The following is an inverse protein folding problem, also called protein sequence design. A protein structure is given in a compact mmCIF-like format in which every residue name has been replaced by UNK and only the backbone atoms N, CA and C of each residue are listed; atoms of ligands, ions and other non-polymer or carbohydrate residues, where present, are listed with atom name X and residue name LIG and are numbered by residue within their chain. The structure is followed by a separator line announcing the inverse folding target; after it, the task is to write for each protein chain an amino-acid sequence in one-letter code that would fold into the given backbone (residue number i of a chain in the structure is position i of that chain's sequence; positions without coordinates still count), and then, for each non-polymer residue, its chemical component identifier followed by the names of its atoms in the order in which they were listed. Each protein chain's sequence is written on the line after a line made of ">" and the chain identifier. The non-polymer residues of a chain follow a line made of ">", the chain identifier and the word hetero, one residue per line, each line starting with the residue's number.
data_IF_668522757943
#
_entry.id   IF_668522757943
#
_cell.length_a   1.000
_cell.length_b   1.000
_cell.length_c   1.000
_cell.angle_alpha   90.00
_cell.angle_beta   90.00
_cell.angle_gamma   90.00
#
_symmetry.space_group_name_H-M   'P 1'
#
loop_
_entity.id
_entity.type
_entity.pdbx_description
1 polymer ?
#
# COMPACT_ATOMS: atom_id res chain seq x y z
N UNK A 1 -2.24 16.44 26.53
CA UNK A 1 -1.51 15.58 25.71
C UNK A 1 -0.88 16.18 24.52
N UNK A 2 0.65 16.74 24.20
CA UNK A 2 0.89 17.51 23.28
C UNK A 2 1.38 15.92 22.04
N UNK A 3 0.59 16.53 20.94
CA UNK A 3 1.03 15.35 20.07
C UNK A 3 2.29 15.86 19.20
N UNK A 4 2.83 15.27 19.08
CA UNK A 4 4.16 15.70 18.41
C UNK A 4 4.39 15.42 16.51
N UNK A 5 4.12 16.74 16.12
CA UNK A 5 4.10 16.37 14.55
C UNK A 5 5.24 15.57 14.45
N UNK A 6 4.90 14.85 12.99
CA UNK A 6 5.64 14.03 11.91
C UNK A 6 6.99 14.55 11.42
N UNK A 7 7.95 13.79 11.25
CA UNK A 7 9.09 14.85 10.95
C UNK A 7 9.00 15.35 9.36
N UNK A 8 8.68 16.31 9.05
CA UNK A 8 8.46 16.55 7.72
C UNK A 8 9.56 16.16 5.94
N UNK A 9 9.24 15.81 5.57
CA UNK A 9 10.16 14.42 4.94
C UNK A 9 10.50 15.81 3.67
N UNK A 10 12.10 16.25 4.12
CA UNK A 10 12.70 17.14 3.75
C UNK A 10 13.27 16.34 2.26
N UNK A 11 12.79 16.16 1.17
CA UNK A 11 13.07 15.33 -0.25
C UNK A 11 14.64 16.44 -0.40
N UNK A 12 15.99 16.21 0.03
CA UNK A 12 16.80 16.87 -0.42
C UNK A 12 16.87 15.98 -2.01
N UNK A 13 16.82 16.85 -2.63
CA UNK A 13 17.57 16.39 -4.12
C UNK A 13 18.86 17.15 -4.26
N UNK A 14 19.80 16.52 -3.68
CA UNK A 14 21.16 16.91 -4.33
C UNK A 14 21.14 16.47 -5.50
N UNK A 15 21.12 17.89 -6.24
CA UNK A 15 21.86 17.97 -7.12
C UNK A 15 23.79 17.47 -7.74
N UNK A 16 23.62 16.46 -8.10
CA UNK A 16 25.02 16.49 -8.50
C UNK A 16 25.87 17.41 -9.44
N UNK A 17 26.81 18.18 -9.07
CA UNK A 17 27.45 19.57 -10.09
C UNK A 17 28.57 18.65 -11.13
N UNK A 18 28.31 17.66 -11.81
CA UNK A 18 29.35 17.60 -12.46
C UNK A 18 29.41 16.66 -14.06
N UNK A 19 28.68 17.66 -15.01
CA UNK A 19 28.62 17.03 -16.31
C UNK A 19 28.91 18.11 -16.56
N UNK A 20 30.58 18.20 -17.37
CA UNK A 20 31.23 19.24 -17.86
C UNK A 20 30.58 19.57 -19.13
N UNK A 21 30.37 20.97 -19.63
CA UNK A 21 30.27 21.17 -20.72
C UNK A 21 30.84 20.94 -22.14
N UNK A 22 29.87 20.14 -23.23
CA UNK A 22 30.49 19.90 -24.54
C UNK A 22 30.55 21.66 -25.41
N UNK A 23 31.64 22.26 -25.72
CA UNK A 23 30.68 23.35 -26.43
C UNK A 23 30.28 22.74 -28.13
N UNK A 24 29.35 23.26 -27.88
CA UNK A 24 29.05 23.34 -29.70
C UNK A 24 29.72 24.56 -30.78
N UNK A 25 30.79 24.11 -31.58
CA UNK A 25 31.41 25.19 -32.35
C UNK A 25 30.27 24.88 -33.60
N UNK A 26 29.85 26.46 -33.78
CA UNK A 26 28.47 26.61 -34.52
C UNK A 26 29.79 26.64 -35.95
N UNK A 27 29.60 26.09 -36.98
CA UNK A 27 30.43 26.53 -38.18
C UNK A 27 29.20 27.38 -38.60
N UNK A 28 30.38 28.38 -39.06
CA UNK A 28 29.58 29.63 -40.29
C UNK A 28 29.71 28.57 -41.45
N UNK A 29 28.56 29.26 -42.19
CA UNK A 29 28.49 28.74 -43.83
C UNK A 29 28.85 30.21 -44.28
N UNK A 30 29.80 30.41 -45.32
CA UNK A 30 29.97 31.01 -46.22
C UNK A 30 29.51 31.19 -47.64
N UNK A 31 28.94 32.44 -47.93
CA UNK A 31 28.06 33.17 -49.19
C UNK A 31 28.86 32.07 -50.07
N UNK A 32 28.09 32.44 -51.33
CA UNK A 32 28.64 31.81 -52.98
C UNK A 32 29.33 32.95 -53.40
N UNK A 33 30.00 32.36 -54.75
CA UNK A 33 29.86 33.36 -55.60
C UNK A 33 29.26 32.39 -56.85
N UNK A 34 28.67 32.64 -58.06
CA UNK A 34 28.46 31.69 -58.56
C UNK A 34 29.49 32.00 -59.57
N UNK A 35 29.88 31.08 -60.37
CA UNK A 35 30.23 31.21 -62.14
C UNK A 35 30.44 29.86 -62.27
N UNK A 36 30.37 29.61 -63.80
CA UNK A 36 30.88 28.78 -64.73
C UNK A 36 30.07 27.33 -64.88
N UNK A 37 29.78 26.73 -65.61
CA UNK A 37 29.50 25.44 -66.47
C UNK A 37 30.95 25.11 -67.02
N UNK A 38 31.12 24.12 -66.43
CA UNK A 38 32.31 22.68 -67.21
C UNK A 38 31.23 21.14 -67.04
N UNK A 39 31.00 20.91 -68.11
CA UNK A 39 30.61 19.64 -68.41
C UNK A 39 31.39 18.62 -68.07
N UNK A 40 31.48 17.90 -67.40
CA UNK A 40 32.79 16.63 -66.98
C UNK A 40 31.68 15.44 -66.93
N UNK A 41 31.25 15.18 -67.52
CA UNK A 41 30.26 13.52 -67.29
C UNK A 41 31.60 12.77 -66.95
N UNK A 42 31.68 12.64 -65.42
CA UNK A 42 32.43 11.41 -65.03
C UNK A 42 31.17 9.96 -65.58
N UNK A 43 31.83 9.34 -65.83
CA UNK A 43 31.39 7.79 -66.32
C UNK A 43 31.51 7.08 -64.49
N UNK A 44 30.66 7.65 -64.02
CA UNK A 44 30.20 6.49 -62.82
C UNK A 44 29.67 4.82 -63.35
N UNK A 45 30.90 3.87 -63.42
CA UNK A 45 31.02 2.79 -63.80
C UNK A 45 30.14 2.08 -62.81
N UNK A 46 28.70 1.47 -63.14
CA UNK A 46 27.70 1.01 -62.80
C UNK A 46 28.39 0.26 -61.62
N UNK A 47 27.89 0.70 -60.63
CA UNK A 47 28.24 -0.43 -59.02
C UNK A 47 28.34 -2.01 -59.55
N UNK A 48 28.89 -2.99 -59.51
CA UNK A 48 28.53 -4.36 -59.42
C UNK A 48 27.95 -4.53 -58.52
N UNK A 49 26.83 -5.10 -58.61
CA UNK A 49 25.74 -5.91 -57.98
C UNK A 49 26.59 -6.93 -57.63
N UNK A 50 26.88 -7.12 -56.11
CA UNK A 50 26.97 -8.61 -55.87
C UNK A 50 25.83 -9.48 -55.76
N UNK A 51 25.95 -10.53 -57.27
CA UNK A 51 25.22 -11.69 -57.02
C UNK A 51 25.71 -12.76 -55.64
N UNK A 52 24.92 -13.13 -55.14
CA UNK A 52 25.70 -14.49 -54.04
C UNK A 52 24.57 -15.64 -54.45
N UNK A 53 24.78 -16.35 -55.04
CA UNK A 53 24.19 -17.55 -54.98
C UNK A 53 24.40 -18.62 -53.68
N UNK A 54 23.28 -19.20 -53.62
CA UNK A 54 23.71 -20.66 -52.57
C UNK A 54 23.52 -21.71 -53.48
N UNK A 55 24.27 -22.59 -52.49
CA UNK A 55 25.01 -23.73 -53.35
C UNK A 55 23.61 -24.69 -52.85
N UNK A 56 23.05 -25.69 -53.92
CA UNK A 56 22.07 -26.17 -53.43
C UNK A 56 22.84 -27.88 -53.88
N UNK A 57 22.41 -28.82 -52.89
CA UNK A 57 22.77 -30.52 -53.01
C UNK A 57 24.05 -30.56 -52.03
N UNK A 58 23.81 -31.73 -52.10
CA UNK A 58 25.40 -32.43 -51.23
C UNK A 58 27.04 -31.72 -51.91
N UNK A 59 27.68 -31.02 -51.51
CA UNK A 59 29.08 -30.64 -51.62
C UNK A 59 29.97 -31.02 -50.80
N UNK A 60 31.45 -31.34 -51.34
CA UNK A 60 32.49 -31.84 -50.69
C UNK A 60 32.77 -30.50 -49.94
N UNK A 61 32.84 -30.74 -48.29
CA UNK A 61 33.95 -29.80 -47.56
C UNK A 61 35.00 -30.05 -46.99
N UNK A 62 35.93 -30.10 -48.28
CA UNK A 62 37.63 -30.67 -47.68
C UNK A 62 38.22 -30.20 -46.47
N UNK A 63 37.64 -28.80 -46.31
CA UNK A 63 38.08 -27.76 -45.19
C UNK A 63 38.02 -29.12 -43.74
N UNK A 64 36.82 -29.56 -43.63
CA UNK A 64 36.19 -30.21 -42.47
C UNK A 64 36.93 -31.40 -42.27
N UNK A 65 38.10 -31.85 -43.21
CA UNK A 65 38.52 -33.16 -42.63
C UNK A 65 39.92 -32.63 -42.21
N UNK A 66 40.22 -31.14 -42.50
CA UNK A 66 41.67 -30.85 -42.15
C UNK A 66 41.86 -31.13 -40.97
N UNK A 67 43.21 -31.92 -40.76
CA UNK A 67 43.92 -31.98 -38.97
C UNK A 67 43.41 -30.90 -38.35
N UNK A 68 43.62 -29.54 -38.89
CA UNK A 68 43.75 -28.47 -38.63
C UNK A 68 42.08 -27.98 -37.60
N UNK A 69 41.07 -28.90 -38.00
CA UNK A 69 40.07 -28.52 -38.11
C UNK A 69 39.33 -29.23 -36.45
N UNK A 70 40.76 -30.11 -35.95
CA UNK A 70 40.74 -30.92 -34.72
C UNK A 70 40.36 -30.20 -33.78
N UNK A 71 41.18 -28.86 -33.56
CA UNK A 71 41.57 -28.50 -32.60
C UNK A 71 40.63 -27.30 -32.57
N UNK A 72 39.74 -26.97 -33.57
CA UNK A 72 38.60 -26.21 -33.59
C UNK A 72 37.19 -26.99 -32.76
N UNK A 73 36.99 -28.27 -33.15
CA UNK A 73 36.46 -29.29 -32.58
C UNK A 73 36.19 -29.20 -30.83
N UNK A 74 37.81 -29.02 -30.54
CA UNK A 74 37.94 -29.19 -29.02
C UNK A 74 37.81 -27.45 -28.71
N UNK A 75 38.21 -26.65 -29.23
CA UNK A 75 37.48 -25.39 -28.79
C UNK A 75 36.60 -25.16 -28.34
N UNK A 76 35.05 -25.56 -29.74
CA UNK A 76 33.97 -25.31 -29.43
C UNK A 76 33.82 -26.35 -28.38
N UNK A 77 33.84 -27.54 -28.10
CA UNK A 77 33.33 -28.21 -27.38
C UNK A 77 33.52 -27.99 -25.94
N UNK A 78 35.10 -27.30 -25.48
CA UNK A 78 35.38 -26.46 -24.37
C UNK A 78 34.21 -25.28 -24.51
N UNK A 79 34.51 -24.27 -25.01
CA UNK A 79 33.48 -23.33 -24.81
C UNK A 79 31.92 -23.58 -24.45
N UNK A 80 31.50 -24.71 -25.08
CA UNK A 80 29.96 -25.20 -24.89
C UNK A 80 29.53 -25.60 -23.49
N UNK A 81 30.70 -26.69 -23.17
CA UNK A 81 31.02 -27.02 -21.94
C UNK A 81 30.98 -25.89 -20.71
N UNK A 82 32.14 -24.94 -20.98
CA UNK A 82 31.94 -23.73 -20.12
C UNK A 82 30.84 -22.77 -19.87
N UNK A 83 30.05 -22.87 -21.16
CA UNK A 83 29.15 -22.18 -21.12
C UNK A 83 27.73 -23.05 -20.64
N UNK A 84 27.92 -24.55 -20.75
CA UNK A 84 26.90 -25.16 -19.55
C UNK A 84 27.12 -25.03 -18.59
N UNK A 85 28.26 -25.16 -17.73
CA UNK A 85 28.82 -25.04 -16.53
C UNK A 85 28.25 -23.98 -15.64
N UNK A 86 28.34 -22.81 -16.63
CA UNK A 86 27.78 -21.51 -15.96
C UNK A 86 26.55 -21.16 -16.15
N UNK A 87 25.81 -21.89 -16.81
CA UNK A 87 23.91 -21.92 -16.57
C UNK A 87 23.74 -22.98 -15.35
N UNK A 88 24.62 -24.33 -15.28
CA UNK A 88 23.90 -24.49 -14.08
C UNK A 88 24.55 -24.05 -13.09
N UNK A 89 26.05 -23.11 -12.83
CA UNK A 89 26.30 -22.33 -11.52
C UNK A 89 24.91 -21.35 -11.39
N UNK A 90 24.99 -21.20 -12.44
CA UNK A 90 24.04 -19.92 -12.23
C UNK A 90 22.27 -20.75 -11.65
N UNK A 91 21.69 -21.45 -12.30
CA UNK A 91 21.16 -22.11 -11.53
C UNK A 91 20.85 -22.90 -10.31
N UNK A 92 21.99 -23.36 -9.76
CA UNK A 92 22.31 -23.43 -7.91
C UNK A 92 22.57 -22.47 -7.34
N UNK A 93 23.10 -21.32 -7.56
CA UNK A 93 22.96 -19.95 -7.14
C UNK A 93 21.90 -19.53 -6.65
N UNK A 94 20.79 -19.36 -8.01
CA UNK A 94 19.47 -19.08 -8.10
C UNK A 94 18.65 -19.69 -7.41
N UNK A 95 18.51 -21.42 -7.35
CA UNK A 95 18.01 -22.34 -6.37
C UNK A 95 18.18 -21.95 -4.77
N UNK A 96 19.79 -21.97 -4.48
CA UNK A 96 20.03 -21.17 -3.01
C UNK A 96 19.31 -20.07 -2.76
N UNK A 97 19.43 -19.26 -3.18
CA UNK A 97 18.80 -18.03 -3.22
C UNK A 97 17.13 -17.59 -2.89
N UNK A 98 16.10 -18.86 -3.60
CA UNK A 98 15.03 -18.67 -3.83
C UNK A 98 14.76 -19.89 -2.33
N UNK A 99 15.42 -20.81 -2.21
CA UNK A 99 14.90 -21.57 -1.27
C UNK A 99 14.41 -21.16 -0.35
N UNK A 100 14.70 -20.69 0.37
CA UNK A 100 14.53 -19.94 1.75
C UNK A 100 12.86 -19.25 2.03
N UNK A 101 12.41 -18.76 0.17
CA UNK A 101 11.23 -18.44 -0.13
C UNK A 101 10.90 -19.30 -0.96
N UNK A 102 10.91 -20.19 -0.93
CA UNK A 102 9.36 -21.26 -1.34
C UNK A 102 8.75 -21.87 -0.52
N UNK A 103 7.22 -21.14 -1.16
CA UNK A 103 5.93 -21.57 -0.42
C UNK A 103 6.01 -22.78 0.54
N UNK A 104 5.76 -22.57 2.05
CA UNK A 104 4.94 -23.77 2.41
C UNK A 104 3.54 -24.04 2.25
N UNK A 105 2.84 -24.89 2.93
CA UNK A 105 1.41 -24.87 2.24
C UNK A 105 0.65 -24.08 3.03
N UNK A 106 -0.25 -24.12 2.58
CA UNK A 106 -1.54 -22.51 2.89
C UNK A 106 -2.34 -23.39 2.98
N UNK A 107 -3.49 -23.35 4.18
CA UNK A 107 -4.51 -24.04 4.68
C UNK A 107 -5.76 -22.73 4.51
N UNK A 108 -6.55 -22.60 3.57
CA UNK A 108 -7.64 -21.87 3.28
C UNK A 108 -8.51 -21.96 4.61
N UNK A 109 -8.10 -21.23 5.54
CA UNK A 109 -9.34 -21.14 6.75
C UNK A 109 -10.78 -20.08 6.32
N UNK A 110 -10.95 -19.30 5.64
CA UNK A 110 -12.02 -18.10 5.74
C UNK A 110 -12.00 -17.68 4.30
N UNK A 111 -13.49 -18.25 3.64
CA UNK A 111 -13.61 -17.14 2.16
C UNK A 111 -14.83 -16.52 2.22
N UNK A 112 -14.86 -15.35 2.18
CA UNK A 112 -16.17 -15.20 1.69
C UNK A 112 -16.54 -14.51 0.78
N UNK A 113 -17.85 -14.43 -0.19
CA UNK A 113 -18.16 -13.48 -1.46
C UNK A 113 -19.05 -12.74 -0.82
N UNK A 114 -19.11 -12.40 0.57
CA UNK A 114 -20.18 -11.66 0.75
C UNK A 114 -21.91 -11.88 -0.59
N UNK A 115 -22.44 -13.05 -0.19
CA UNK A 115 -23.63 -12.95 -0.60
C UNK A 115 -25.10 -12.83 0.95
N UNK A 116 -24.38 -12.70 1.76
CA UNK A 116 -24.95 -12.12 3.04
C UNK A 116 -23.85 -11.97 4.04
N UNK A 117 -23.73 -10.85 4.82
CA UNK A 117 -23.16 -9.99 5.98
C UNK A 117 -23.31 -11.28 6.89
N UNK A 118 -21.84 -12.08 7.03
CA UNK A 118 -22.06 -13.51 8.22
C UNK A 118 -21.71 -12.80 9.60
N UNK A 119 -22.61 -12.50 10.15
CA UNK A 119 -22.48 -11.77 11.63
C UNK A 119 -21.41 -12.66 12.68
N UNK A 120 -20.99 -14.05 12.33
CA UNK A 120 -20.86 -14.68 13.16
C UNK A 120 -18.79 -14.67 12.77
N UNK A 121 -18.73 -14.34 11.85
CA UNK A 121 -17.49 -13.43 11.38
C UNK A 121 -17.03 -12.53 11.33
N UNK A 122 -18.24 -11.35 10.85
CA UNK A 122 -17.88 -9.88 10.63
C UNK A 122 -18.51 -9.32 11.77
N UNK A 123 -17.79 -8.00 12.55
CA UNK A 123 -18.16 -7.55 14.28
C UNK A 123 -18.16 -6.03 13.70
N UNK A 124 -19.21 -5.30 13.38
CA UNK A 124 -19.41 -3.84 13.29
C UNK A 124 -18.72 -3.31 15.09
N UNK A 125 -17.73 -2.30 14.63
CA UNK A 125 -16.74 -1.71 15.53
C UNK A 125 -18.03 0.22 15.36
N UNK A 126 -18.09 0.21 16.48
CA UNK A 126 -19.09 1.22 16.11
C UNK A 126 -18.53 2.42 17.49
N UNK A 127 -18.04 3.08 17.27
CA UNK A 127 -17.70 4.63 17.90
C UNK A 127 -17.59 5.81 17.29
N UNK A 128 -17.40 7.04 17.89
CA UNK A 128 -17.34 8.56 17.10
C UNK A 128 -15.85 9.61 17.54
N UNK A 129 -15.26 9.11 17.68
CA UNK A 129 -13.70 9.20 17.87
C UNK A 129 -12.47 9.13 17.17
N UNK A 130 -13.12 8.98 15.94
CA UNK A 130 -12.18 8.41 14.99
C UNK A 130 -11.40 7.14 15.29
N UNK A 131 -11.24 6.41 16.15
CA UNK A 131 -10.08 5.37 16.57
C UNK A 131 -9.15 5.56 16.69
N UNK A 132 -8.74 6.80 17.23
CA UNK A 132 -7.57 7.48 17.56
C UNK A 132 -6.94 8.48 16.31
N UNK A 133 -7.00 7.69 15.15
CA UNK A 133 -7.04 9.28 13.95
C UNK A 133 -7.54 10.37 14.03
N UNK A 134 -8.50 10.57 14.49
CA UNK A 134 -8.98 11.83 15.08
C UNK A 134 -10.16 12.11 13.26
N UNK A 135 -10.50 10.85 12.54
CA UNK A 135 -11.73 11.11 11.43
C UNK A 135 -13.03 11.70 11.78
N UNK A 136 -13.59 11.88 10.69
CA UNK A 136 -14.68 13.06 10.88
C UNK A 136 -15.99 12.14 10.76
N UNK A 137 -15.54 10.97 11.18
CA UNK A 137 -17.09 10.21 10.89
C UNK A 137 -16.99 9.07 12.44
N UNK A 138 -18.36 8.57 12.38
CA UNK A 138 -18.85 8.23 13.20
C UNK A 138 -19.07 6.50 12.60
N UNK A 139 -18.65 5.52 13.25
CA UNK A 139 -18.74 4.48 12.32
C UNK A 139 -20.61 3.60 13.26
N UNK A 140 -21.54 3.08 12.01
CA UNK A 140 -22.48 2.49 12.82
C UNK A 140 -22.61 0.92 12.10
N UNK A 141 -23.86 0.27 12.33
CA UNK A 141 -24.60 -0.90 11.86
C UNK A 141 -25.74 -0.40 11.12
N UNK A 142 -25.71 0.74 10.68
CA UNK A 142 -27.09 0.95 9.57
C UNK A 142 -26.78 0.16 8.58
N UNK A 143 -27.97 -0.02 7.58
CA UNK A 143 -27.63 -0.62 6.06
C UNK A 143 -27.55 0.58 5.27
N UNK A 144 -27.49 1.61 5.46
CA UNK A 144 -27.01 3.28 4.63
C UNK A 144 -25.26 3.14 4.32
N UNK A 145 -24.86 2.37 5.89
CA UNK A 145 -23.29 2.10 6.35
C UNK A 145 -22.59 1.23 5.80
N UNK A 146 -23.57 0.09 5.57
CA UNK A 146 -23.31 -1.57 5.18
C UNK A 146 -24.35 -1.90 4.55
N UNK A 147 -23.95 -2.61 3.41
CA UNK A 147 -24.26 -3.74 3.07
C UNK A 147 -24.06 -4.56 2.13
N UNK A 148 -25.16 -5.09 1.77
CA UNK A 148 -24.42 -6.89 1.39
C UNK A 148 -25.75 -6.54 0.00
N UNK A 149 -24.97 -6.73 -1.25
CA UNK A 149 -25.66 -6.43 -2.78
C UNK A 149 -25.26 -7.96 -3.33
N UNK A 150 -25.91 -8.30 -4.17
CA UNK A 150 -24.90 -8.69 -5.99
C UNK A 150 -23.44 -8.57 -6.69
N UNK A 151 -23.11 -7.70 -5.92
CA UNK A 151 -21.59 -7.28 -6.33
C UNK A 151 -20.77 -7.42 -4.68
N UNK A 152 -21.43 -7.84 -3.52
CA UNK A 152 -20.42 -7.83 -2.45
C UNK A 152 -21.25 -7.23 -1.25
N UNK A 153 -20.16 -7.10 -0.27
CA UNK A 153 -20.29 -5.96 0.94
C UNK A 153 -19.50 -4.25 -0.18
N UNK A 154 -20.79 -3.92 0.70
CA UNK A 154 -20.69 -2.01 0.22
C UNK A 154 -20.18 -1.65 1.60
N UNK A 155 -19.62 -0.35 1.56
CA UNK A 155 -19.47 0.17 3.27
C UNK A 155 -19.06 2.13 2.56
N UNK A 156 -20.43 2.60 3.11
CA UNK A 156 -20.58 3.48 2.18
C UNK A 156 -20.42 4.85 3.09
N UNK A 157 -19.55 6.03 3.31
CA UNK A 157 -20.02 6.92 3.70
C UNK A 157 -21.24 7.76 3.83
N UNK A 158 -22.05 8.52 4.40
CA UNK A 158 -23.66 9.24 4.07
C UNK A 158 -23.09 9.99 5.15
N UNK A 159 -24.06 11.19 4.87
CA UNK A 159 -23.96 12.67 6.02
C UNK A 159 -24.90 12.59 7.03
N UNK A 160 -24.31 13.28 8.33
CA UNK A 160 -25.32 12.44 9.42
C UNK A 160 -26.94 13.45 9.30
N UNK A 161 -26.68 14.61 8.72
CA UNK A 161 -28.28 15.34 8.95
C UNK A 161 -28.85 14.93 7.61
N UNK A 162 -28.50 13.81 7.35
CA UNK A 162 -29.33 13.70 5.75
C UNK A 162 -29.99 11.94 6.37
N UNK A 163 -29.20 11.46 7.13
CA UNK A 163 -29.37 10.01 7.25
C UNK A 163 -29.74 9.64 8.70
N UNK A 164 -30.00 10.72 9.66
CA UNK A 164 -30.67 10.71 10.56
C UNK A 164 -31.49 11.89 10.78
N UNK A 165 -32.00 11.70 12.08
CA UNK A 165 -32.75 13.19 12.77
C UNK A 165 -31.76 14.20 13.06
N UNK A 166 -30.65 14.25 13.00
CA UNK A 166 -29.79 15.55 14.08
C UNK A 166 -29.54 16.16 12.51
N UNK A 167 -30.27 17.64 13.29
CA UNK A 167 -30.08 18.15 12.17
C UNK A 167 -28.63 19.10 11.69
N UNK A 168 -28.43 20.10 10.75
CA UNK A 168 -27.14 20.43 10.46
C UNK A 168 -26.91 21.36 11.58
N UNK A 169 -27.86 22.10 12.37
CA UNK A 169 -27.87 22.98 13.22
C UNK A 169 -27.13 21.83 14.87
N UNK A 170 -27.98 21.06 14.61
CA UNK A 170 -27.66 19.83 16.09
C UNK A 170 -25.77 19.44 16.05
N UNK A 171 -25.62 19.41 14.52
CA UNK A 171 -23.89 19.05 14.34
C UNK A 171 -23.06 19.94 15.25
N UNK A 172 -23.35 20.99 15.67
CA UNK A 172 -22.75 21.86 16.22
C UNK A 172 -23.00 23.04 17.28
N UNK A 173 -24.15 22.48 17.76
CA UNK A 173 -24.74 23.71 18.76
C UNK A 173 -25.88 22.57 20.08
N UNK A 174 -25.35 22.12 20.98
CA UNK A 174 -26.02 22.00 22.09
C UNK A 174 -26.76 20.40 21.98
N UNK A 175 -26.50 19.43 20.56
CA UNK A 175 -26.59 18.26 21.02
C UNK A 175 -25.71 17.27 21.44
N UNK A 176 -26.70 15.98 22.03
CA UNK A 176 -25.22 14.79 22.73
C UNK A 176 -25.64 13.57 21.75
N UNK A 177 -24.70 13.35 20.93
CA UNK A 177 -25.02 12.18 20.90
C UNK A 177 -24.41 11.14 21.59
N UNK A 178 -25.27 10.08 21.72
CA UNK A 178 -24.64 9.22 23.48
C UNK A 178 -25.28 7.56 22.68
N UNK A 179 -23.98 6.87 22.23
CA UNK A 179 -24.55 5.53 21.40
C UNK A 179 -24.63 4.59 22.51
N UNK A 180 -24.36 5.00 24.63
CA UNK A 180 -24.78 4.28 25.22
C UNK A 180 -26.10 4.18 25.43
N UNK A 181 -26.97 4.57 25.20
CA UNK A 181 -28.39 4.34 25.48
C UNK A 181 -28.97 3.69 24.78
N UNK A 182 -28.61 2.90 22.85
CA UNK A 182 -28.94 1.97 22.09
C UNK A 182 -28.38 0.68 22.34
N UNK A 183 -27.09 1.04 23.30
CA UNK A 183 -26.27 0.42 23.36
C UNK A 183 -25.66 -0.43 22.08
N UNK A 184 -25.41 0.58 21.36
CA UNK A 184 -24.51 0.20 19.82
C UNK A 184 -23.21 0.67 19.91
N UNK A 185 -22.54 1.63 21.07
CA UNK A 185 -21.33 1.63 21.10
C UNK A 185 -20.46 0.45 21.39
N UNK A 186 -19.31 -0.01 20.95
CA UNK A 186 -18.87 -1.31 21.00
C UNK A 186 -17.55 -0.86 21.76
N UNK A 187 -17.22 0.05 22.26
CA UNK A 187 -16.18 1.10 22.72
C UNK A 187 -16.37 0.75 24.35
N UNK A 188 -15.21 0.69 25.30
CA UNK A 188 -15.72 0.57 27.04
C UNK A 188 -15.17 1.75 27.27
N UNK A 189 -14.90 3.08 26.58
CA UNK A 189 -14.96 4.60 27.02
C UNK A 189 -15.50 5.14 26.53
N UNK A 190 -15.81 5.95 27.72
CA UNK A 190 -16.82 6.89 27.43
C UNK A 190 -16.78 8.22 26.42
N UNK A 191 -15.49 8.27 26.33
CA UNK A 191 -15.18 9.62 25.30
C UNK A 191 -15.78 9.14 23.61
N UNK A 192 -15.27 7.93 24.00
CA UNK A 192 -15.30 6.93 22.08
C UNK A 192 -17.34 6.94 21.97
N UNK A 193 -17.91 7.09 22.81
CA UNK A 193 -19.38 6.84 22.64
C UNK A 193 -20.49 7.50 23.20
N UNK A 194 -19.91 8.74 23.45
CA UNK A 194 -20.50 9.96 24.14
C UNK A 194 -20.21 11.36 23.44
N UNK A 195 -20.22 12.41 22.85
CA UNK A 195 -19.78 13.26 22.43
C UNK A 195 -21.40 14.59 22.64
N UNK A 196 -20.84 15.78 22.63
CA UNK A 196 -21.58 17.02 22.76
C UNK A 196 -21.34 18.02 21.93
N UNK A 197 -22.02 18.20 21.08
CA UNK A 197 -21.75 19.39 20.23
C UNK A 197 -21.40 20.82 21.14
N UNK A 198 -20.51 21.46 20.81
CA UNK A 198 -20.43 23.06 21.48
C UNK A 198 -19.75 24.00 20.43
N UNK A 199 -20.06 24.71 20.44
CA UNK A 199 -19.29 25.66 19.40
C UNK A 199 -18.42 26.51 20.59
N UNK A 200 -18.43 26.48 21.30
CA UNK A 200 -17.10 27.59 22.53
C UNK A 200 -16.04 26.27 22.43
N UNK A 201 -16.24 25.23 22.56
CA UNK A 201 -15.41 24.19 22.36
C UNK A 201 -14.72 23.86 21.11
N UNK A 202 -14.65 24.43 20.21
CA UNK A 202 -15.18 23.72 18.93
C UNK A 202 -15.24 22.31 18.65
N UNK A 203 -15.78 21.47 19.59
CA UNK A 203 -16.42 20.21 19.39
C UNK A 203 -17.71 20.23 18.19
N UNK A 204 -17.93 19.56 17.49
CA UNK A 204 -19.42 18.98 17.14
C UNK A 204 -19.66 17.17 16.90
N UNK A 205 -20.95 17.20 16.49
CA UNK A 205 -20.81 15.81 16.43
C UNK A 205 -20.66 15.47 14.34
N UNK A 206 -20.10 14.04 14.58
CA UNK A 206 -19.28 13.80 13.37
C UNK A 206 -20.28 14.13 12.37
N UNK A 207 -20.04 14.81 11.23
CA UNK A 207 -21.13 15.01 10.12
C UNK A 207 -21.23 14.10 9.29
N UNK A 208 -20.26 13.02 9.50
CA UNK A 208 -20.33 11.64 8.31
C UNK A 208 -20.72 10.33 9.21
N UNK A 209 -21.35 9.78 8.38
CA UNK A 209 -21.39 8.47 9.14
C UNK A 209 -20.78 7.58 8.27
N UNK A 210 -19.97 6.45 8.80
CA UNK A 210 -19.38 5.06 7.92
C UNK A 210 -19.75 3.87 8.79
N UNK A 211 -18.63 2.69 8.17
CA UNK A 211 -18.83 1.35 8.89
C UNK A 211 -17.72 1.25 8.87
N UNK A 212 -17.44 0.24 9.81
CA UNK A 212 -16.26 -0.46 10.28
C UNK A 212 -16.22 -1.85 10.58
N UNK A 213 -15.68 -3.06 10.02
CA UNK A 213 -16.28 -4.63 10.21
C UNK A 213 -14.79 -5.26 10.67
N UNK A 214 -14.63 -5.50 11.53
CA UNK A 214 -13.35 -6.54 11.38
C UNK A 214 -13.91 -7.76 11.98
N UNK A 215 -12.69 -9.10 11.99
CA UNK A 215 -12.72 -10.15 12.58
C UNK A 215 -12.13 -10.54 13.69
N UNK A 216 -12.13 -9.39 14.62
CA UNK A 216 -11.45 -10.04 15.99
C UNK A 216 -11.99 -10.64 16.71
N UNK A 217 -11.54 -11.84 17.61
CA UNK A 217 -12.00 -12.39 18.40
C UNK A 217 -12.81 -14.19 17.61
N UNK A 218 -13.12 -13.48 16.27
CA UNK A 218 -13.58 -14.82 15.12
C UNK A 218 -12.80 -15.42 14.01
N UNK A 219 -11.73 -14.54 13.39
CA UNK A 219 -10.60 -14.91 12.79
C UNK A 219 -9.91 -13.95 12.76
N UNK A 220 -8.68 -14.88 13.06
CA UNK A 220 -6.90 -14.42 12.71
C UNK A 220 -6.12 -15.32 12.53
N UNK A 221 -5.23 -14.69 11.48
CA UNK A 221 -4.21 -15.67 11.04
C UNK A 221 -2.91 -15.30 11.85
N UNK A 222 -1.84 -16.01 11.95
CA UNK A 222 -0.53 -15.90 12.59
C UNK A 222 0.63 -16.22 11.16
N UNK A 223 1.13 -15.62 10.40
CA UNK A 223 1.57 -16.26 9.13
C UNK A 223 0.69 -16.33 8.01
N UNK A 224 0.78 -16.66 6.80
CA UNK A 224 0.24 -16.92 5.92
C UNK A 224 -0.17 -15.52 4.73
N UNK A 225 -1.50 -15.80 4.02
CA UNK A 225 -2.03 -15.27 2.86
C UNK A 225 -3.48 -14.17 3.42
N UNK A 226 -3.58 -12.75 2.86
CA UNK A 226 -5.17 -12.46 2.97
C UNK A 226 -4.97 -11.65 1.46
N UNK A 227 -5.99 -12.02 0.90
CA UNK A 227 -6.35 -11.48 -0.32
C UNK A 227 -8.07 -10.74 -0.07
N UNK A 228 -8.26 -9.25 -0.44
CA UNK A 228 -9.06 -8.62 -0.51
C UNK A 228 -9.29 -8.36 -1.49
N UNK A 229 -10.49 -8.87 -2.69
CA UNK A 229 -11.44 -7.89 -4.13
C UNK A 229 -11.82 -7.12 -3.86
N UNK A 230 -11.60 -6.11 -4.20
CA UNK A 230 -11.97 -4.50 -3.91
C UNK A 230 -12.22 -3.62 -4.55
N UNK A 231 -13.06 -2.79 -4.92
CA UNK A 231 -13.51 -1.25 -5.81
C UNK A 231 -13.26 -0.30 -4.69
N UNK A 232 -12.64 0.69 -4.63
CA UNK A 232 -11.74 1.97 -3.87
C UNK A 232 -13.14 2.84 -4.01
N UNK A 233 -13.41 3.88 -3.12
CA UNK A 233 -13.99 5.09 -3.76
C UNK A 233 -13.87 6.15 -4.41
N UNK A 234 -14.14 6.55 -4.66
CA UNK A 234 -13.79 8.17 -4.76
C UNK A 234 -14.60 8.73 -4.39
N UNK A 235 -14.29 10.34 -4.24
CA UNK A 235 -14.38 11.68 -3.91
C UNK A 235 -13.51 12.26 -2.18
N UNK A 236 -13.36 13.59 -2.24
CA UNK A 236 -12.03 14.29 -1.93
C UNK A 236 -12.32 13.71 -0.39
N UNK A 237 -10.79 13.31 0.35
CA UNK A 237 -11.68 13.41 1.82
C UNK A 237 -11.63 11.95 2.15
N UNK A 238 -12.19 10.58 1.22
CA UNK A 238 -12.41 9.61 1.85
C UNK A 238 -11.13 8.76 1.91
N UNK A 239 -11.18 7.86 2.67
CA UNK A 239 -10.49 6.86 3.65
C UNK A 239 -10.21 5.64 3.38
N UNK A 240 -10.69 5.09 2.43
CA UNK A 240 -10.96 3.29 2.52
C UNK A 240 -9.18 2.96 2.94
N UNK A 241 -9.36 1.45 3.62
CA UNK A 241 -8.94 0.82 4.29
C UNK A 241 -8.97 -0.38 4.68
N UNK A 242 -7.86 -1.21 4.14
CA UNK A 242 -7.96 -2.83 4.20
C UNK A 242 -6.58 -3.31 4.75
N UNK A 243 -7.17 -3.67 6.37
CA UNK A 243 -5.96 -3.89 7.65
C UNK A 243 -6.05 -4.53 8.63
N UNK A 244 -5.02 -4.97 9.17
CA UNK A 244 -4.82 -6.13 10.19
C UNK A 244 -4.46 -5.48 11.22
N UNK A 245 -5.30 -5.54 12.84
CA UNK A 245 -4.12 -5.52 13.72
C UNK A 245 -4.20 -6.80 14.85
N UNK A 246 -3.01 -6.78 15.85
CA UNK A 246 -2.46 -7.65 16.55
C UNK A 246 -4.11 -7.83 17.44
N UNK A 247 -4.55 -9.43 17.83
CA UNK A 247 -5.62 -9.63 18.65
C UNK A 247 -5.25 -9.94 19.69
N UNK A 248 -4.02 -9.39 20.36
CA UNK A 248 -3.99 -9.54 21.60
C UNK A 248 -3.19 -8.60 22.25
N UNK A 249 -2.39 -7.56 21.31
CA UNK A 249 -1.32 -6.56 21.78
C UNK A 249 -0.44 -7.13 22.70
N UNK A 250 0.36 -8.32 22.56
CA UNK A 250 0.91 -9.40 22.91
C UNK A 250 2.20 -7.88 23.60
N UNK A 251 2.91 -7.04 22.84
CA UNK A 251 4.09 -6.35 22.94
C UNK A 251 3.35 -5.13 23.40
N UNK A 252 2.17 -4.64 24.11
CA UNK A 252 1.57 -3.56 24.62
C UNK A 252 0.92 -2.47 23.33
N UNK A 253 0.38 -1.00 24.22
CA UNK A 253 -0.42 -0.39 22.86
C UNK A 253 0.36 -0.06 21.87
N UNK A 254 -0.35 0.54 20.63
CA UNK A 254 -0.26 0.78 19.43
C UNK A 254 0.80 1.30 19.64
N UNK A 255 1.96 1.44 18.75
CA UNK A 255 2.17 0.82 17.77
C UNK A 255 3.37 -0.97 17.66
N UNK A 256 3.76 -0.73 19.42
CA UNK A 256 4.42 -1.72 19.76
C UNK A 256 3.77 -2.82 19.23
N UNK A 257 2.71 -3.50 19.33
CA UNK A 257 2.02 -4.67 18.80
C UNK A 257 2.20 -4.95 17.46
N UNK A 258 1.95 -3.45 16.71
CA UNK A 258 2.15 -3.72 15.28
C UNK A 258 1.35 -3.57 14.84
N UNK A 259 0.85 -2.99 13.57
CA UNK A 259 -0.21 -3.05 12.28
C UNK A 259 0.13 -3.16 10.91
N UNK A 260 -0.73 -4.03 10.58
CA UNK A 260 0.03 -4.09 8.72
C UNK A 260 -1.39 -3.64 7.75
N UNK A 261 -1.15 -2.79 7.51
CA UNK A 261 -2.27 -2.18 5.97
C UNK A 261 -1.42 -2.63 4.83
N UNK A 262 -2.48 -3.67 4.41
CA UNK A 262 -2.92 -4.22 2.76
C UNK A 262 -3.31 -3.26 2.24
N UNK A 263 -4.18 -2.24 2.34
CA UNK A 263 -4.17 -1.58 1.46
C UNK A 263 -5.17 0.40 2.14
N UNK A 264 -4.39 1.17 1.92
CA UNK A 264 -4.63 2.75 2.23
C UNK A 264 -5.31 3.48 0.89
N UNK A 265 -5.79 4.01 0.58
CA UNK A 265 -6.01 5.23 -0.47
C UNK A 265 -6.84 6.34 -0.04
N UNK A 266 -6.59 7.33 -1.14
CA UNK A 266 -7.39 8.64 -0.66
C UNK A 266 -8.22 9.01 -1.86
N UNK A 267 -9.34 8.95 -1.89
CA UNK A 267 -10.40 9.07 -2.62
C UNK A 267 -10.55 10.40 -3.62
N UNK A 268 -9.53 11.35 -3.30
CA UNK A 268 -9.26 12.65 -3.97
C UNK A 268 -9.08 12.50 -5.49
N UNK A 269 -8.96 13.24 -6.23
CA UNK A 269 -8.53 13.24 -7.29
C UNK A 269 -7.18 12.41 -8.12
N UNK A 270 -7.62 12.39 -9.05
CA UNK A 270 -5.73 11.79 -9.59
C UNK A 270 -4.72 13.06 -9.44
N UNK A 271 -5.09 14.33 -9.53
CA UNK A 271 -4.23 15.34 -9.07
C UNK A 271 -3.52 15.86 -7.93
N UNK A 272 -4.68 14.80 -6.93
CA UNK A 272 -3.89 15.27 -5.78
C UNK A 272 -2.10 14.78 -5.11
N UNK A 273 -2.01 16.24 -4.41
CA UNK A 273 -0.02 16.09 -4.97
C UNK A 273 0.31 14.66 -4.14
N UNK A 274 -0.54 14.29 -2.78
CA UNK A 274 0.22 13.27 -2.06
C UNK A 274 -0.59 11.95 -2.59
N UNK A 275 -1.09 11.94 -3.80
CA UNK A 275 -1.45 10.31 -4.26
C UNK A 275 -2.71 10.53 -3.63
N UNK A 276 -4.18 10.39 -5.23
CA UNK A 276 -5.27 10.35 -4.89
C UNK A 276 -5.40 8.67 -4.91
N UNK A 277 -6.82 8.84 -5.45
CA UNK A 277 -7.50 7.34 -6.09
C UNK A 277 -6.95 6.61 -7.04
N UNK A 278 -6.18 7.16 -7.49
CA UNK A 278 -5.37 6.38 -8.39
C UNK A 278 -3.56 5.81 -7.54
N UNK A 279 -3.35 5.67 -6.98
CA UNK A 279 -2.47 5.52 -5.49
C UNK A 279 -3.03 4.88 -4.50
N UNK A 280 -2.54 3.49 -4.30
CA UNK A 280 -2.70 3.34 -2.83
C UNK A 280 -1.48 2.65 -1.95
N UNK A 281 -1.24 2.87 -0.55
CA UNK A 281 -0.13 2.41 0.14
C UNK A 281 -0.33 0.92 0.41
N UNK A 282 0.67 -0.20 1.09
CA UNK A 282 0.68 -0.74 2.25
C UNK A 282 1.92 -0.24 2.77
N UNK A 283 1.67 -0.63 4.05
CA UNK A 283 2.47 0.12 5.37
C UNK A 283 2.64 -1.03 6.23
N UNK A 284 3.60 -0.60 7.12
CA UNK A 284 3.33 -1.54 8.47
C UNK A 284 3.93 -0.56 9.79
N UNK A 285 3.10 -0.33 10.67
CA UNK A 285 3.12 0.48 11.80
C UNK A 285 4.21 -0.24 12.82
N UNK A 286 4.82 0.06 13.47
CA UNK A 286 5.94 -0.72 14.57
C UNK A 286 6.82 0.26 14.93
N UNK A 287 6.99 0.85 16.27
CA UNK A 287 7.44 1.07 17.01
C UNK A 287 7.58 1.14 18.80
N UNK A 288 8.47 1.77 19.43
CA UNK A 288 8.62 1.43 21.17
C UNK A 288 7.29 2.61 21.47
N UNK A 289 7.22 3.49 20.66
CA UNK A 289 6.15 4.55 20.92
C UNK A 289 5.29 4.89 19.91
N UNK A 290 3.87 5.76 20.28
CA UNK A 290 3.51 6.55 19.29
C UNK A 290 4.32 7.37 18.09
N UNK A 291 5.13 7.94 19.22
CA UNK A 291 6.10 9.06 18.26
C UNK A 291 7.31 8.71 17.40
N UNK A 292 7.29 7.39 18.24
CA UNK A 292 8.44 6.71 17.75
C UNK A 292 7.84 5.27 16.41
N UNK A 293 6.73 5.54 16.02
CA UNK A 293 6.50 4.83 14.80
C UNK A 293 7.26 4.64 13.81
N UNK A 294 7.92 3.55 12.99
CA UNK A 294 8.77 3.64 12.13
C UNK A 294 8.04 3.77 10.69
N UNK A 295 7.03 3.56 10.43
CA UNK A 295 6.37 2.86 9.33
C UNK A 295 6.81 3.89 7.87
N UNK A 296 7.45 4.91 8.11
CA UNK A 296 7.99 5.33 7.13
C UNK A 296 9.35 4.57 6.06
N UNK A 297 10.17 3.71 7.06
CA UNK A 297 10.79 2.32 6.54
C UNK A 297 10.25 1.64 5.93
N UNK A 298 8.64 1.87 5.99
CA UNK A 298 8.40 0.32 5.91
C UNK A 298 7.09 0.62 5.43
N UNK A 299 6.47 1.60 4.35
CA UNK A 299 5.63 2.05 3.38
C UNK A 299 5.96 2.18 1.99
N UNK A 300 4.74 1.36 0.74
CA UNK A 300 5.37 1.30 -0.29
C UNK A 300 3.63 2.13 -1.14
N UNK A 301 4.16 3.09 -1.96
CA UNK A 301 2.61 3.27 -3.05
C UNK A 301 3.16 2.46 -4.30
N UNK A 302 1.89 2.14 -4.39
CA UNK A 302 1.52 1.59 -6.10
C UNK A 302 0.37 2.64 -6.92
N UNK A 303 1.37 3.58 -7.83
CA UNK A 303 0.14 4.47 -8.78
C UNK A 303 -0.07 3.43 -10.46
N UNK A 304 -1.83 3.48 -10.19
CA UNK A 304 -1.88 2.79 -11.96
C UNK A 304 -1.89 4.39 -12.44
N UNK A 305 -1.00 4.15 -13.61
CA UNK A 305 -0.60 5.29 -14.71
C UNK A 305 -1.93 5.78 -15.81
N UNK A 306 -2.85 4.43 -15.93
CA UNK A 306 -4.26 4.81 -16.85
C UNK A 306 -5.47 4.38 -15.61
N UNK A 307 -6.55 5.33 -15.71
CA UNK A 307 -7.25 4.90 -14.70
C UNK A 307 -7.31 5.35 -13.26
N UNK A 308 -8.00 4.37 -12.29
CA UNK A 308 -7.52 4.68 -11.24
C UNK A 308 -8.59 3.38 -10.84
N UNK A 309 -8.80 3.22 -8.58
CA UNK A 309 -9.04 1.93 -8.01
C UNK A 309 -10.31 2.42 -7.83
N UNK A 310 -10.95 3.37 -8.02
CA UNK A 310 -12.71 3.57 -8.25
C UNK A 310 -13.52 2.56 -9.51
N UNK A 311 -12.52 2.38 -10.44
CA UNK A 311 -12.86 2.05 -11.81
C UNK A 311 -13.70 0.46 -12.02
N UNK A 312 -12.27 -0.33 -11.28
CA UNK A 312 -12.10 -1.51 -11.73
C UNK A 312 -12.22 -2.48 -10.20
N UNK A 313 -12.49 -3.66 -10.02
CA UNK A 313 -11.63 -4.60 -9.08
C UNK A 313 -10.43 -4.97 -9.01
N UNK A 314 -9.73 -4.91 -7.74
CA UNK A 314 -8.41 -4.79 -7.80
C UNK A 314 -8.16 -6.23 -6.74
N UNK A 315 -7.34 -7.23 -6.13
CA UNK A 315 -7.31 -8.01 -5.31
C UNK A 315 -6.05 -6.95 -4.88
N UNK A 316 -6.17 -6.73 -3.85
CA UNK A 316 -4.94 -6.02 -2.31
C UNK A 316 -4.78 -7.76 -1.79
N UNK A 317 -3.15 -7.89 -1.62
CA UNK A 317 -3.06 -9.21 -1.06
C UNK A 317 -1.85 -9.06 0.01
N UNK A 318 -1.64 -9.54 0.85
CA UNK A 318 -0.49 -10.07 1.42
C UNK A 318 0.00 -11.94 1.75
N UNK A 319 1.19 -11.82 1.82
CA UNK A 319 1.68 -12.97 2.04
C UNK A 319 2.93 -12.79 3.06
N UNK A 320 2.58 -13.45 4.05
CA UNK A 320 3.38 -13.18 5.44
C UNK A 320 3.91 -14.47 6.21
N UNK A 321 5.21 -14.43 6.33
CA UNK A 321 5.55 -15.46 6.66
C UNK A 321 6.88 -15.35 7.92
N UNK A 322 7.70 -15.78 8.36
CA UNK A 322 8.17 -15.78 9.48
C UNK A 322 9.48 -14.88 8.98
N UNK A 323 9.62 -14.98 7.52
CA UNK A 323 10.90 -14.37 7.35
C UNK A 323 10.46 -13.34 6.39
N UNK A 324 9.26 -13.19 5.94
CA UNK A 324 9.21 -11.83 5.30
C UNK A 324 7.96 -11.45 5.63
N UNK A 325 7.21 -10.33 5.10
CA UNK A 325 6.05 -9.90 4.85
C UNK A 325 6.34 -9.30 3.28
N UNK A 326 5.11 -10.04 2.32
CA UNK A 326 5.59 -9.88 0.67
C UNK A 326 3.74 -8.73 0.05
N UNK A 327 4.03 -7.86 -0.15
CA UNK A 327 2.76 -6.84 -0.74
C UNK A 327 2.42 -7.47 -2.31
N UNK A 328 1.01 -7.92 -2.44
CA UNK A 328 1.01 -7.48 -4.34
C UNK A 328 -0.35 -6.89 -4.61
N UNK A 329 -0.65 -6.44 -6.02
CA UNK A 329 -2.06 -6.74 -6.40
C UNK A 329 -1.99 -6.70 -7.74
N UNK A 330 -3.51 -7.78 -7.62
CA UNK A 330 -4.23 -8.37 -8.91
C UNK A 330 -3.40 -9.72 -9.08
N UNK A 331 -2.13 -9.99 -9.17
CA UNK A 331 -1.12 -10.97 -9.14
C UNK A 331 0.44 -11.10 -8.66
N UNK A 332 0.42 -12.33 -7.66
CA UNK A 332 1.90 -12.02 -7.21
C UNK A 332 3.07 -11.93 -7.72
N UNK A 333 3.04 -11.64 -9.07
CA UNK A 333 3.82 -11.08 -10.19
C UNK A 333 4.18 -9.47 -9.55
N UNK A 334 3.09 -9.03 -8.98
CA UNK A 334 3.08 -7.60 -9.07
C UNK A 334 3.23 -7.20 -7.59
N UNK A 335 4.39 -7.15 -7.36
CA UNK A 335 4.71 -7.17 -6.25
C UNK A 335 4.56 -5.33 -5.82
N UNK A 336 4.17 -5.07 -4.81
CA UNK A 336 4.45 -3.70 -4.04
C UNK A 336 5.77 -3.27 -2.89
N UNK A 337 5.51 -4.43 -2.04
CA UNK A 337 6.74 -3.88 -1.57
C UNK A 337 7.34 -5.57 -0.24
N UNK A 338 8.60 -5.72 0.20
CA UNK A 338 9.13 -7.12 0.27
C UNK A 338 9.71 -6.50 1.49
N UNK A 339 9.44 -6.93 2.70
CA UNK A 339 10.22 -6.39 3.48
C UNK A 339 10.48 -7.86 4.70
N UNK A 340 12.02 -8.17 3.97
CA UNK A 340 12.68 -9.45 4.74
C UNK A 340 12.69 -9.09 6.13
N UNK A 341 12.60 -9.82 7.46
CA UNK A 341 13.18 -10.50 8.66
C UNK A 341 14.20 -10.77 8.43
N UNK A 342 15.07 -10.71 9.17
CA UNK A 342 16.49 -10.48 9.84
C UNK A 342 16.84 -10.81 11.64
N UNK A 343 17.35 -11.99 11.88
CA UNK A 343 17.61 -12.14 13.31
C UNK A 343 19.19 -11.31 13.66
N UNK A 344 19.69 -11.34 12.58
CA UNK A 344 20.62 -10.43 13.35
C UNK A 344 20.43 -8.86 12.97
N UNK A 345 19.68 -8.40 12.36
CA UNK A 345 19.13 -7.08 12.20
C UNK A 345 18.11 -6.93 12.46
N UNK A 346 17.36 -7.31 13.89
CA UNK A 346 15.93 -7.00 14.16
C UNK A 346 15.03 -5.65 13.89
N UNK A 347 13.62 -6.11 13.67
CA UNK A 347 13.07 -4.20 13.33
C UNK A 347 13.33 -3.24 14.44
N UNK A 348 13.86 -3.52 15.55
CA UNK A 348 13.90 -2.74 16.30
C UNK A 348 15.48 -1.68 16.32
N UNK A 349 16.80 -2.81 15.83
CA UNK A 349 17.84 -2.12 15.44
C UNK A 349 17.36 -1.79 13.29
N UNK A 350 16.62 -2.26 12.96
CA UNK A 350 16.53 -1.44 11.83
C UNK A 350 15.57 0.18 12.58
N UNK A 351 15.01 0.05 13.03
CA UNK A 351 13.92 1.81 13.49
C UNK A 351 15.68 2.69 13.91
N UNK A 352 16.43 2.21 14.51
CA UNK A 352 17.50 2.74 14.98
C UNK A 352 17.38 3.83 16.12
N UNK A 353 16.48 3.24 17.08
CA UNK A 353 15.98 3.56 18.02
C UNK A 353 17.31 4.62 18.83
N UNK A 354 16.76 5.95 19.29
CA UNK A 354 17.18 6.03 20.30
C UNK A 354 17.74 5.32 21.81
N UNK A 355 18.36 5.41 22.58
CA UNK A 355 18.20 4.02 24.10
C UNK A 355 17.67 4.90 25.10
N UNK A 356 17.37 6.71 24.68
CA UNK A 356 16.86 7.48 25.84
C UNK A 356 15.71 7.65 25.25
N UNK A 357 14.50 8.13 25.88
CA UNK A 357 13.33 9.17 25.06
C UNK A 357 14.23 10.40 25.55
N UNK A 358 13.01 11.56 24.56
CA UNK A 358 13.06 12.88 25.25
C UNK A 358 12.79 13.38 26.27
N UNK A 359 12.40 12.52 27.42
CA UNK A 359 12.09 12.56 28.69
C UNK A 359 13.36 12.13 29.39
N UNK A 360 14.21 11.93 29.06
CA UNK A 360 15.28 11.03 29.43
C UNK A 360 14.90 9.43 30.46
N UNK A 361 13.75 9.19 29.92
CA UNK A 361 13.39 7.84 30.29
C UNK A 361 14.32 6.97 29.25
N UNK A 362 14.85 5.44 30.05
CA UNK A 362 14.98 4.31 28.71
C UNK A 362 14.25 3.99 28.18
N UNK A 363 14.21 3.89 27.04
CA UNK A 363 13.68 3.18 25.63
C UNK A 363 14.37 2.12 25.53
N UNK A 364 12.89 1.65 26.46
CA UNK A 364 12.81 0.14 26.17
C UNK A 364 12.74 -0.66 24.60
N UNK A 365 13.22 -1.51 24.33
CA UNK A 365 13.42 -2.49 23.41
C UNK A 365 11.45 -3.50 23.86
N UNK A 366 10.46 -3.12 23.11
CA UNK A 366 9.33 -4.07 23.42
C UNK A 366 9.13 -5.21 23.17
N UNK A 367 9.98 -5.57 22.52
CA UNK A 367 10.38 -7.05 21.33
C UNK A 367 11.29 -7.59 22.37
N UNK A 368 12.13 -7.21 22.85
CA UNK A 368 13.40 -7.92 23.48
C UNK A 368 13.66 -9.52 24.40
N UNK A 369 11.58 -9.84 24.66
CA UNK A 369 11.51 -10.95 25.36
C UNK A 369 10.62 -11.93 23.64
N UNK A 370 10.62 -11.27 22.69
CA UNK A 370 10.13 -12.29 21.64
C UNK A 370 10.87 -13.54 22.12
N UNK A 371 10.17 -14.70 21.54
CA UNK A 371 10.56 -15.99 21.28
C UNK A 371 11.01 -16.04 19.74
N UNK A 372 10.97 -14.92 18.78
CA UNK A 372 11.00 -14.92 17.51
C UNK A 372 12.81 -15.25 16.90
N UNK A 373 12.74 -15.96 16.12
CA UNK A 373 13.78 -17.10 15.58
C UNK A 373 14.53 -15.66 14.61
N UNK A 374 13.50 -15.07 13.47
CA UNK A 374 13.59 -14.52 12.81
C UNK A 374 13.89 -12.81 12.98
N UNK A 375 13.90 -12.12 14.09
CA UNK A 375 13.61 -11.04 14.15
C UNK A 375 12.15 -9.92 13.69
N UNK A 376 11.42 -10.95 13.23
CA UNK A 376 10.26 -10.15 13.13
C UNK A 376 9.17 -9.58 14.07
N UNK A 377 9.38 -9.54 15.03
CA UNK A 377 8.66 -9.23 15.91
C UNK A 377 8.67 -7.45 15.94
N UNK A 378 7.56 -6.97 15.86
CA UNK A 378 6.20 -7.54 16.62
C UNK A 378 4.99 -7.84 15.43
N UNK A 379 5.76 -8.60 14.30
CA UNK A 379 4.78 -9.51 13.43
C UNK A 379 4.83 -10.68 13.77
N UNK A 380 4.64 -11.41 14.55
CA UNK A 380 5.04 -12.69 15.31
C UNK A 380 3.94 -13.13 16.20
N UNK A 381 2.79 -12.64 15.89
CA UNK A 381 1.55 -13.17 16.77
C UNK A 381 0.47 -13.08 15.73
N UNK A 382 -0.54 -13.19 16.71
CA UNK A 382 -1.87 -13.45 15.59
C UNK A 382 -2.80 -11.67 15.20
N UNK A 383 -3.00 -11.65 13.62
CA UNK A 383 -3.89 -10.48 13.63
C UNK A 383 -5.44 -10.69 12.98
N UNK A 384 -5.99 -9.82 12.66
CA UNK A 384 -7.42 -10.14 12.32
C UNK A 384 -7.49 -8.96 11.65
N UNK A 385 -8.18 -9.17 10.59
CA UNK A 385 -8.71 -8.57 9.57
C UNK A 385 -9.52 -7.22 9.62
N UNK A 386 -9.40 -6.03 9.26
CA UNK A 386 -10.45 -4.46 9.23
C UNK A 386 -10.80 -4.17 7.92
N UNK A 387 -12.16 -3.80 7.64
CA UNK A 387 -12.40 -3.27 6.67
C UNK A 387 -12.94 -1.94 6.90
N UNK A 388 -12.99 -0.89 6.39
CA UNK A 388 -13.97 0.40 6.65
C UNK A 388 -13.51 1.38 5.41
N UNK A 389 -14.05 2.91 5.85
CA UNK A 389 -13.60 3.91 5.16
C UNK A 389 -14.06 5.10 5.78
N UNK A 390 -12.96 5.42 6.12
CA UNK A 390 -12.80 6.55 7.36
C UNK A 390 -12.84 8.04 5.86
N UNK A 391 -13.45 8.97 6.85
CA UNK A 391 -13.44 10.46 6.30
C UNK A 391 -12.83 11.74 6.79
N UNK A 392 -11.54 12.26 6.34
CA UNK A 392 -10.94 13.09 7.04
C UNK A 392 -10.27 12.94 7.78
N UNK A 393 -9.16 13.53 8.28
CA UNK A 393 -8.66 13.22 9.89
C UNK A 393 -7.88 14.22 10.57
N UNK A 394 -6.97 13.93 11.19
CA UNK A 394 -5.90 14.79 12.44
C UNK A 394 -4.48 14.02 12.50
N UNK A 395 -4.38 13.13 11.87
CA UNK A 395 -3.73 12.68 11.99
C UNK A 395 -2.27 12.65 10.89
N UNK A 396 -2.40 13.58 10.00
CA UNK A 396 -1.33 13.66 8.72
C UNK A 396 -1.60 12.79 7.97
N UNK A 397 -2.54 11.88 7.92
CA UNK A 397 -2.92 11.94 6.15
C UNK A 397 -2.91 12.29 5.16
N UNK A 398 -4.06 13.42 5.58
CA UNK A 398 -4.23 14.44 4.78
C UNK A 398 -3.16 15.47 5.08
N UNK A 399 -2.08 16.31 4.13
CA UNK A 399 -1.37 17.02 4.98
C UNK A 399 -1.87 18.21 4.59
N UNK A 400 -1.44 19.09 5.91
CA UNK A 400 -1.86 20.73 5.77
C UNK A 400 -1.61 20.73 4.93
N UNK A 401 -2.15 22.28 4.47
CA UNK A 401 -2.28 23.33 3.04
C UNK A 401 -1.68 22.46 1.45
N UNK A 402 -2.68 21.18 1.86
CA UNK A 402 -2.17 20.13 0.15
C UNK A 402 -3.64 20.40 -0.46
N UNK A 403 -3.44 20.00 -1.20
CA UNK A 403 -4.89 19.80 -2.23
C UNK A 403 -6.15 20.45 -1.97
N UNK A 404 -5.76 21.64 -1.27
CA UNK A 404 -6.99 22.41 -0.99
C UNK A 404 -7.58 21.86 0.00
N UNK A 405 -7.13 21.50 0.92
CA UNK A 405 -7.50 20.74 2.33
C UNK A 405 -8.32 21.93 3.32
N UNK A 406 -9.53 21.77 3.86
CA UNK A 406 -10.27 22.97 4.29
C UNK A 406 -9.92 23.15 5.97
N UNK A 407 -9.12 22.08 6.63
CA UNK A 407 -8.59 22.09 8.05
C UNK A 407 -7.65 22.07 7.84
N UNK A 408 -7.12 21.88 9.43
CA UNK A 408 -5.93 22.30 9.67
C UNK A 408 -5.76 21.29 11.00
N UNK A 409 -4.79 20.16 11.39
CA UNK A 409 -5.31 18.81 11.66
C UNK A 409 -5.02 19.22 13.02
N UNK A 410 -4.10 20.27 13.95
CA UNK A 410 -4.40 20.82 15.23
C UNK A 410 -5.42 21.78 15.64
N UNK A 411 -5.90 22.06 14.72
CA UNK A 411 -7.17 22.94 14.98
C UNK A 411 -8.60 22.72 15.76
N UNK A 412 -8.72 23.54 17.11
CA UNK A 412 -10.12 22.76 17.73
C UNK A 412 -11.49 22.89 16.47
N UNK A 413 -11.53 23.21 15.69
CA UNK A 413 -12.64 23.42 15.42
C UNK A 413 -12.26 22.25 13.36
N UNK A 414 -11.10 21.93 12.97
CA UNK A 414 -10.79 21.43 12.41
C UNK A 414 -11.95 20.63 11.84
N UNK A 415 -13.19 19.42 12.37
CA UNK A 415 -14.00 18.72 11.72
C UNK A 415 -15.50 20.11 11.25
N UNK A 416 -15.53 21.25 12.17
CA UNK A 416 -16.04 22.20 11.61
C UNK A 416 -15.56 22.84 10.20
N UNK A 417 -14.25 23.16 10.06
CA UNK A 417 -14.32 23.81 8.68
C UNK A 417 -13.88 22.48 7.50
N UNK A 418 -13.82 21.44 7.84
CA UNK A 418 -14.07 20.27 7.45
C UNK A 418 -15.55 20.13 6.30
N UNK A 419 -16.56 20.59 7.39
CA UNK A 419 -17.74 20.61 7.19
C UNK A 419 -18.62 22.20 6.26
N UNK A 420 -18.25 23.40 6.78
CA UNK A 420 -18.13 24.32 5.99
C UNK A 420 -18.06 24.17 5.20
N UNK A 421 -16.82 23.74 4.23
CA UNK A 421 -16.69 23.21 2.92
C UNK A 421 -17.12 22.00 2.50
N UNK A 422 -17.95 21.83 2.76
CA UNK A 422 -18.94 20.80 2.04
C UNK A 422 -19.45 20.84 0.63
N UNK A 423 -19.82 22.37 0.35
CA UNK A 423 -20.02 22.89 -0.90
C UNK A 423 -19.05 22.23 -2.31
N UNK A 424 -17.85 22.23 -1.72
CA UNK A 424 -16.85 22.22 -2.44
C UNK A 424 -16.63 20.64 -2.70
N UNK A 425 -16.32 19.74 -1.55
CA UNK A 425 -15.69 18.03 -1.60
C UNK A 425 -17.13 17.34 -1.76
N UNK A 426 -18.27 17.57 -1.52
CA UNK A 426 -19.29 16.75 -1.62
C UNK A 426 -19.41 16.22 -3.25
N UNK A 427 -19.70 17.51 -4.06
CA UNK A 427 -19.85 17.19 -5.28
C UNK A 427 -19.00 16.30 -5.94
N UNK A 428 -17.73 16.02 -5.48
CA UNK A 428 -16.46 14.96 -5.88
C UNK A 428 -16.93 13.45 -5.58
N UNK A 429 -17.96 13.60 -4.56
CA UNK A 429 -18.34 12.04 -3.64
C UNK A 429 -19.02 10.90 -5.10
N UNK A 430 -19.20 11.29 -5.94
CA UNK A 430 -20.12 9.94 -6.79
C UNK A 430 -21.79 9.85 -6.12
N UNK A 431 -22.50 9.16 -6.33
CA UNK A 431 -23.75 9.23 -6.56
C UNK A 431 -23.66 7.40 -5.73
N UNK A 432 -24.60 7.09 -5.09
CA UNK A 432 -24.60 5.86 -4.14
C UNK A 432 -23.45 4.74 -3.74
N UNK A 433 -23.33 3.89 -4.06
CA UNK A 433 -22.11 2.97 -3.96
C UNK A 433 -20.76 3.55 -4.55
N UNK A 434 -20.66 4.82 -5.66
CA UNK A 434 -19.54 5.14 -6.16
C UNK A 434 -18.83 5.94 -4.82
N UNK A 435 -19.27 6.34 -3.65
CA UNK A 435 -18.52 7.30 -2.62
C UNK A 435 -18.47 6.17 -1.01
N UNK A 436 -18.18 4.90 -2.18
CA UNK A 436 -18.37 3.70 -1.02
C UNK A 436 -17.55 2.71 -1.14
N UNK A 437 -16.24 2.01 -0.34
CA UNK A 437 -15.83 0.95 -0.51
C UNK A 437 -16.61 -0.41 -1.28
N UNK A 438 -16.51 -0.83 -2.24
CA UNK A 438 -17.49 -2.42 -2.65
C UNK A 438 -16.13 -3.45 -2.39
N UNK A 439 -16.36 -4.57 -1.44
CA UNK A 439 -15.75 -5.65 -1.35
C UNK A 439 -16.28 -6.99 -2.04
N UNK A 440 -15.51 -7.31 -2.89
CA UNK A 440 -16.32 -8.71 -3.80
C UNK A 440 -15.79 -9.83 -2.75
N UNK A 441 -14.81 -9.90 -2.26
CA UNK A 441 -14.55 -11.07 -1.96
C UNK A 441 -13.43 -11.20 -0.55
N UNK A 442 -12.78 -11.85 0.32
CA UNK A 442 -11.82 -12.01 1.23
C UNK A 442 -11.62 -13.42 1.67
N UNK A 443 -10.77 -13.84 1.28
CA UNK A 443 -9.56 -14.86 1.78
C UNK A 443 -8.71 -15.03 2.03
N UNK A 444 -8.76 -15.90 3.77
CA UNK A 444 -7.20 -15.55 4.53
C UNK A 444 -7.09 -17.12 4.79
N UNK A 445 -5.22 -17.66 4.67
CA UNK A 445 -5.08 -18.96 4.70
C UNK A 445 -3.74 -18.62 5.66
N UNK A 446 -3.90 -19.53 6.77
CA UNK A 446 -3.34 -19.78 7.63
C UNK A 446 -2.12 -20.58 6.85
N UNK A 447 -0.54 -20.44 7.29
CA UNK A 447 0.66 -21.06 6.83
C UNK A 447 0.45 -22.60 7.55
N UNK A 448 0.65 -23.56 6.90
CA UNK A 448 0.77 -25.09 7.14
C UNK A 448 -0.33 -25.80 6.96
N UNK A 449 -0.28 -26.98 6.60
CA UNK A 449 -1.18 -27.92 6.25
C UNK A 449 -2.84 -28.08 7.28
N UNK A 450 -3.73 -28.05 6.78
CA UNK A 450 -4.89 -27.99 6.89
C UNK A 450 -5.15 -28.89 8.06
N UNK A 451 -5.86 -28.88 9.31
CA UNK A 451 -6.11 -29.70 10.04
C UNK A 451 -4.76 -30.33 11.42
N UNK A 452 -3.24 -29.28 10.97
CA UNK A 452 -2.53 -29.01 12.08
C UNK A 452 -3.04 -28.10 12.90
N UNK A 453 -2.81 -28.22 13.88
CA UNK A 453 -2.35 -27.06 15.22
C UNK A 453 -1.01 -26.23 14.68
N UNK A 454 -1.21 -24.83 14.41
CA UNK A 454 0.00 -24.17 14.02
C UNK A 454 0.77 -23.69 15.31
N UNK A 455 1.01 -24.97 15.97
CA UNK A 455 2.16 -24.18 16.90
C UNK A 455 2.97 -24.15 15.72
N UNK A 456 3.52 -22.98 15.11
CA UNK A 456 4.83 -22.30 14.69
C UNK A 456 5.56 -21.15 15.02
#
# INVERSE_FOLDING_TARGET
>A
MSQAQPPQSRSHRQANPNHASATSSALHTPTSPSLISQDDSLDIAPKRRFKSYRLRGDFEKPWLSDPAMKKTKWNNWIVRSFILLGFILAGVACFFMVWPYIEGSYCLIYEDHFTTLNKDIWTHEVQIDGFGTGSFDWTTTDPKNSYVDSQGLHIVPTLTNETTSITSHDLFANYTLDLTKDKSCTSKTNTSCIITSDPKKGTMIPPIRSARLSTKGKKSIRYGKVEVVAKLPKGDWIWPAIWMMPEDSVYGEWPRSGEIDIMESRGNSRGYPEGGRNFYYGTLHWGPTAEKDSYWRTTHAKQIRRGDYSKSYHTFGIQWTPNYIYFYIDSRIHQIMFIGFDKDRPLYDLGGFARMAENQTLLANPWAMSNSTTGNAPFDQKFYLILNVAVGSKNGWFLDHVGDKPWIDNAKNAQWTFWDAASKWLPTWGDGADRGMNVKSVKMWQAGQCGQSSEL
#
